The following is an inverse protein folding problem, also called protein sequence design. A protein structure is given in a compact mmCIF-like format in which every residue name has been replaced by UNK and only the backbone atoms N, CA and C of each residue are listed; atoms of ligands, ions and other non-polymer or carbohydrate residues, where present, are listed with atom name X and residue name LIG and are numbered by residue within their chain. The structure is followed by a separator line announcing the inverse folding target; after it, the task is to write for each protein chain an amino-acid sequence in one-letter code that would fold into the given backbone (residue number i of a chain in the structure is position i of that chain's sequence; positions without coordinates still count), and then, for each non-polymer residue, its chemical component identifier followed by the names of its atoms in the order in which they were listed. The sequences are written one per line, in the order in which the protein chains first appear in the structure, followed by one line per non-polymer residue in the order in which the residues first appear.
data_IF_472621206179
#
_entry.id   IF_472621206179
#
_cell.length_a   1.000
_cell.length_b   1.000
_cell.length_c   1.000
_cell.angle_alpha   90.00
_cell.angle_beta   90.00
_cell.angle_gamma   90.00
#
_symmetry.space_group_name_H-M   'P 1'
#
loop_
_entity.id
_entity.type
_entity.pdbx_description
1 polymer ?
#
# COMPACT_ATOMS: atom_id res chain seq x y z
N UNK A 1 27.49 -29.51 7.04
CA UNK A 1 26.69 -27.88 6.47
C UNK A 1 26.01 -28.24 6.79
N UNK A 2 25.39 -26.92 8.14
CA UNK A 2 24.39 -26.84 8.50
C UNK A 2 23.54 -25.20 7.95
N UNK A 3 22.60 -25.51 7.37
CA UNK A 3 21.92 -24.41 6.82
C UNK A 3 21.37 -23.28 7.63
N UNK A 4 22.17 -22.38 7.57
CA UNK A 4 21.84 -21.09 8.07
C UNK A 4 20.96 -19.89 7.91
N UNK A 5 19.70 -19.91 8.26
CA UNK A 5 18.69 -18.82 8.00
C UNK A 5 19.66 -17.77 8.56
N UNK A 6 19.77 -16.51 7.86
CA UNK A 6 20.34 -15.68 8.60
C UNK A 6 18.60 -14.60 8.82
N UNK A 7 18.55 -14.66 9.87
CA UNK A 7 17.16 -13.65 10.32
C UNK A 7 17.07 -12.26 10.00
N UNK A 8 16.98 -11.79 8.91
CA UNK A 8 16.33 -10.19 8.73
C UNK A 8 14.72 -10.71 8.39
N UNK A 9 13.93 -10.94 9.48
CA UNK A 9 12.67 -11.28 9.39
C UNK A 9 12.21 -9.69 9.26
N UNK A 10 11.92 -9.01 8.53
CA UNK A 10 10.74 -8.05 8.54
C UNK A 10 9.06 -8.65 8.80
N UNK A 11 8.80 -7.95 10.41
CA UNK A 11 7.64 -8.98 10.42
C UNK A 11 6.38 -8.21 9.89
N UNK A 12 5.97 -8.93 8.80
CA UNK A 12 5.11 -8.73 7.97
C UNK A 12 3.64 -9.92 7.97
N UNK A 13 2.56 -9.53 8.76
CA UNK A 13 1.24 -10.32 8.65
C UNK A 13 0.31 -10.09 7.59
N UNK A 14 0.05 -11.02 7.04
CA UNK A 14 -0.97 -11.20 5.77
C UNK A 14 -2.40 -10.94 6.46
N UNK A 15 -2.97 -9.69 6.02
CA UNK A 15 -4.64 -8.65 6.30
C UNK A 15 -5.39 -9.50 5.01
N UNK A 16 -6.25 -9.71 4.77
CA UNK A 16 -7.84 -10.11 3.80
C UNK A 16 -8.58 -9.49 4.01
N UNK A 17 -8.59 -8.61 2.81
CA UNK A 17 -10.10 -7.09 2.61
C UNK A 17 -10.79 -7.78 1.78
N UNK A 18 -12.02 -7.53 1.17
CA UNK A 18 -12.65 -7.57 -0.02
C UNK A 18 -12.61 -5.90 -0.56
N UNK A 19 -12.08 -5.50 -1.57
CA UNK A 19 -12.48 -4.12 -2.16
C UNK A 19 -13.40 -4.57 -3.47
N UNK A 20 -14.39 -2.88 -3.51
CA UNK A 20 -15.18 -2.89 -4.47
C UNK A 20 -14.43 -3.33 -5.91
N UNK A 21 -15.28 -3.94 -6.97
CA UNK A 21 -15.06 -3.94 -8.26
C UNK A 21 -14.05 -2.83 -9.07
N UNK A 22 -14.88 -1.69 -8.49
CA UNK A 22 -14.89 -1.03 -9.41
C UNK A 22 -13.42 0.10 -8.95
N UNK A 23 -13.29 -0.21 -7.19
CA UNK A 23 -12.02 0.22 -6.73
C UNK A 23 -10.88 -0.18 -7.50
N UNK A 24 -10.97 -1.80 -7.56
CA UNK A 24 -9.92 -2.21 -8.28
C UNK A 24 -9.44 -2.22 -9.69
N UNK A 25 -10.65 -2.12 -10.03
CA UNK A 25 -10.51 -1.29 -11.98
C UNK A 25 -9.63 0.09 -11.67
N UNK A 26 -9.91 1.34 -10.92
CA UNK A 26 -9.04 2.54 -10.67
C UNK A 26 -7.79 2.28 -10.15
N UNK A 27 -7.58 1.44 -9.39
CA UNK A 27 -6.17 1.41 -8.88
C UNK A 27 -5.29 0.31 -9.87
N UNK A 28 -5.97 -0.68 -10.82
CA UNK A 28 -5.23 -1.37 -11.86
C UNK A 28 -4.71 -0.19 -12.77
N UNK A 29 -5.68 0.55 -13.22
CA UNK A 29 -5.61 1.33 -14.02
C UNK A 29 -4.67 2.65 -13.87
N UNK A 30 -4.38 3.07 -12.57
CA UNK A 30 -3.44 4.26 -12.36
C UNK A 30 -2.39 2.96 -12.04
N UNK A 31 -2.16 2.13 -11.76
CA UNK A 31 -0.82 1.35 -11.61
C UNK A 31 -0.46 1.27 -13.19
N UNK A 32 -1.10 1.20 -14.67
CA UNK A 32 -0.96 0.90 -15.91
C UNK A 32 -0.46 2.11 -16.28
N UNK A 33 -1.25 3.50 -16.46
CA UNK A 33 -0.64 4.56 -16.25
C UNK A 33 0.40 5.11 -15.59
N UNK A 34 1.23 4.79 -14.47
CA UNK A 34 2.11 5.01 -14.14
C UNK A 34 3.44 4.00 -15.26
N UNK A 35 4.46 5.39 -15.72
CA UNK A 35 5.54 4.57 -16.01
C UNK A 35 6.84 3.93 -15.09
N UNK A 36 6.04 3.62 -14.08
CA UNK A 36 6.76 3.11 -12.76
C UNK A 36 5.94 1.12 -12.87
N UNK A 37 7.18 0.64 -12.75
CA UNK A 37 6.67 -1.07 -12.40
C UNK A 37 6.30 -1.54 -10.59
N UNK A 38 4.65 -0.30 -10.90
CA UNK A 38 3.92 -0.52 -9.23
C UNK A 38 3.39 -1.75 -9.00
N UNK A 39 3.46 -2.80 -8.16
CA UNK A 39 2.77 -3.39 -7.80
C UNK A 39 0.86 -2.93 -7.19
N UNK A 40 0.25 -4.14 -7.30
CA UNK A 40 -0.98 -3.85 -6.54
C UNK A 40 -0.96 -3.63 -5.15
N UNK A 41 0.00 -4.62 -4.21
CA UNK A 41 0.50 -4.33 -2.76
C UNK A 41 1.06 -2.90 -2.64
N UNK A 42 2.39 -3.05 -3.16
CA UNK A 42 2.91 -1.58 -3.21
C UNK A 42 2.04 -0.29 -3.47
N UNK A 43 0.97 0.12 -3.91
CA UNK A 43 0.08 0.87 -4.23
C UNK A 43 -0.66 0.87 -2.50
N UNK A 44 -1.24 -0.24 -2.40
CA UNK A 44 -2.04 -0.26 -1.11
C UNK A 44 -1.16 0.09 -0.17
N UNK A 45 -0.18 -0.52 0.33
CA UNK A 45 0.57 -0.22 1.68
C UNK A 45 0.72 1.28 1.30
N UNK A 46 1.37 2.37 0.36
CA UNK A 46 1.67 3.67 0.47
C UNK A 46 0.25 4.12 0.53
N UNK A 47 -0.86 3.58 0.09
CA UNK A 47 -2.15 4.63 0.24
C UNK A 47 -2.43 4.65 1.56
N UNK A 48 -2.20 3.35 2.23
CA UNK A 48 -2.28 2.93 3.64
C UNK A 48 -1.57 3.83 4.62
N UNK A 49 0.18 4.19 4.06
CA UNK A 49 0.90 5.04 5.26
C UNK A 49 0.38 6.09 4.98
N UNK A 50 0.28 6.80 3.63
CA UNK A 50 -0.21 8.43 3.27
C UNK A 50 -1.77 8.73 4.26
N UNK A 51 -2.54 7.92 3.91
CA UNK A 51 -3.89 7.88 4.62
C UNK A 51 -3.73 8.51 6.15
N UNK A 52 -2.68 7.29 6.70
CA UNK A 52 -2.45 7.73 7.90
C UNK A 52 -1.90 8.55 8.88
N UNK A 53 -0.75 8.63 7.69
CA UNK A 53 -0.37 10.24 7.80
C UNK A 53 -0.52 11.70 8.11
N UNK A 54 -1.68 11.47 7.30
CA UNK A 54 -2.79 12.62 6.62
C UNK A 54 -4.03 12.68 8.02
N UNK A 55 -4.38 12.20 8.92
CA UNK A 55 -5.58 11.26 9.24
C UNK A 55 -5.27 12.90 10.16
N UNK A 56 -4.70 13.11 11.02
CA UNK A 56 -4.86 13.99 12.21
C UNK A 56 -4.39 15.15 11.88
N UNK A 57 -3.97 15.75 10.47
CA UNK A 57 -4.03 17.05 9.84
C UNK A 57 -5.04 17.72 10.44
N UNK A 58 -5.09 18.57 11.06
CA UNK A 58 -6.07 19.56 11.15
C UNK A 58 -6.50 20.11 9.79
N UNK A 59 -8.08 19.54 8.94
CA UNK A 59 -8.11 20.68 7.83
C UNK A 59 -8.05 21.95 8.00
N UNK A 60 -6.66 22.25 7.24
CA UNK A 60 -7.07 23.75 7.21
C UNK A 60 -7.54 24.16 6.29
N UNK A 61 -9.03 24.21 6.60
CA UNK A 61 -10.31 24.85 5.79
C UNK A 61 -9.99 26.35 6.01
N UNK A 62 -8.56 26.69 5.19
CA UNK A 62 -8.58 28.48 4.89
C UNK A 62 -9.93 28.68 3.89
N UNK A 63 -11.11 29.34 4.36
CA UNK A 63 -12.04 30.41 3.68
C UNK A 63 -12.17 31.53 4.64
#
# INVERSE_FOLDING_TARGET
MAFQLKGNRKETENKTIRFPIHLIDQIEQAISDSDQDITFSSFVIQACEYALDHMDAPSEEHN
#
